data_IF_004471933440
#
_entry.id   IF_004471933440
#
_cell.length_a   1.000
_cell.length_b   1.000
_cell.length_c   1.000
_cell.angle_alpha   90.00
_cell.angle_beta   90.00
_cell.angle_gamma   90.00
#
_symmetry.space_group_name_H-M   'P 1'
#
loop_
_entity.id
_entity.type
_entity.pdbx_description
1 polymer ?
#
# COMPACT_ATOMS: atom_id res chain seq x y z
N UNK A 1 -26.89 -2.92 -22.82
CA UNK A 1 -25.86 -4.32 -22.39
C UNK A 1 -24.65 -3.27 -21.98
N UNK A 2 -24.33 -2.84 -20.92
CA UNK A 2 -23.06 -2.49 -20.52
C UNK A 2 -22.13 -3.63 -20.79
N UNK A 3 -20.61 -3.20 -21.96
CA UNK A 3 -19.68 -4.39 -22.32
C UNK A 3 -18.83 -4.42 -20.65
N UNK A 4 -18.67 -5.49 -20.47
CA UNK A 4 -17.49 -6.00 -19.70
C UNK A 4 -16.35 -5.56 -20.17
N UNK A 5 -15.53 -4.53 -19.65
CA UNK A 5 -14.12 -4.18 -19.88
C UNK A 5 -13.27 -4.89 -18.65
N UNK A 6 -12.11 -5.13 -19.03
CA UNK A 6 -10.89 -6.04 -18.32
C UNK A 6 -10.48 -4.22 -18.45
N UNK A 7 -10.21 -4.16 -17.15
CA UNK A 7 -9.47 -3.23 -16.84
C UNK A 7 -7.90 -4.00 -16.39
N UNK A 8 -6.82 -3.62 -17.24
CA UNK A 8 -5.10 -3.90 -17.13
C UNK A 8 -4.71 -3.42 -15.53
N UNK A 9 -4.75 -3.91 -14.25
CA UNK A 9 -4.38 -3.43 -13.45
C UNK A 9 -2.34 -3.54 -13.67
N UNK A 10 -1.77 -2.45 -14.08
CA UNK A 10 -0.27 -2.01 -13.97
C UNK A 10 0.48 -2.61 -13.25
N UNK A 11 1.33 -3.72 -12.54
CA UNK A 11 1.93 -3.29 -11.35
C UNK A 11 3.14 -3.36 -11.77
N UNK A 12 4.20 -2.49 -11.23
CA UNK A 12 5.32 -2.00 -11.06
C UNK A 12 6.37 -2.75 -9.91
N UNK A 13 7.14 -3.74 -10.12
CA UNK A 13 8.04 -4.27 -9.74
C UNK A 13 9.28 -3.25 -9.29
N UNK A 14 9.33 -3.17 -7.27
CA UNK A 14 10.02 -1.87 -7.24
C UNK A 14 10.55 -2.45 -5.72
N UNK A 15 12.01 -2.30 -5.40
CA UNK A 15 13.15 -3.10 -4.08
C UNK A 15 12.78 -1.80 -3.23
N UNK A 16 12.56 -2.05 -1.61
CA UNK A 16 12.49 -0.51 -1.30
C UNK A 16 13.34 -1.49 0.26
N UNK A 17 14.05 -0.01 0.97
CA UNK A 17 14.87 -0.47 2.24
C UNK A 17 13.79 -0.32 3.16
N UNK A 18 13.80 -1.40 4.26
CA UNK A 18 12.68 -1.15 4.83
C UNK A 18 13.42 -1.66 6.67
N UNK A 19 13.10 -0.36 7.77
CA UNK A 19 14.02 -1.33 9.19
C UNK A 19 13.68 -2.49 9.21
N UNK A 20 14.58 -3.35 9.59
CA UNK A 20 14.11 -4.76 10.09
C UNK A 20 13.24 -4.86 11.36
N UNK A 21 13.24 -4.00 12.01
CA UNK A 21 11.73 -3.94 13.12
C UNK A 21 10.57 -3.98 12.19
N UNK A 22 10.15 -3.22 11.56
CA UNK A 22 8.82 -2.97 10.58
C UNK A 22 8.79 -3.66 10.02
N UNK A 23 10.10 -4.52 9.41
CA UNK A 23 9.59 -5.72 8.76
C UNK A 23 8.84 -6.95 9.17
N UNK A 24 9.12 -7.25 10.51
CA UNK A 24 9.09 -8.33 11.58
C UNK A 24 7.45 -7.65 11.51
N UNK A 25 7.33 -6.57 12.67
CA UNK A 25 6.00 -6.10 12.65
C UNK A 25 5.04 -6.70 11.46
N UNK A 26 5.37 -6.14 10.02
CA UNK A 26 4.75 -5.95 8.86
C UNK A 26 4.28 -7.51 9.18
N UNK A 27 5.51 -8.22 8.74
CA UNK A 27 5.48 -9.70 8.06
C UNK A 27 4.49 -10.31 9.19
N UNK A 28 4.66 -10.55 10.95
CA UNK A 28 4.06 -11.06 11.19
C UNK A 28 2.12 -10.76 11.61
N UNK A 29 2.20 -9.31 11.10
CA UNK A 29 0.55 -9.08 11.01
C UNK A 29 0.09 -9.32 9.30
N UNK A 30 0.72 -9.68 8.35
CA UNK A 30 0.26 -10.05 7.46
C UNK A 30 -0.10 -11.62 7.53
N UNK A 31 0.88 -12.34 8.34
CA UNK A 31 0.45 -13.96 8.32
C UNK A 31 -0.87 -14.33 9.52
N UNK A 32 -0.74 -13.20 10.71
CA UNK A 32 -2.30 -12.99 11.15
C UNK A 32 -3.34 -13.06 10.64
N UNK A 33 -3.19 -11.74 9.70
CA UNK A 33 -4.20 -11.71 8.83
C UNK A 33 -4.74 -12.17 8.14
N UNK A 34 -3.89 -13.42 7.77
CA UNK A 34 -4.07 -14.39 6.40
C UNK A 34 -4.09 -13.33 5.29
N UNK A 35 -3.06 -12.45 5.09
CA UNK A 35 -2.80 -11.77 3.56
C UNK A 35 -1.49 -12.08 3.33
N UNK A 36 -1.57 -11.84 1.64
CA UNK A 36 -0.19 -11.29 1.16
C UNK A 36 0.71 -10.44 1.65
N UNK A 37 1.84 -10.57 1.74
CA UNK A 37 2.50 -9.41 2.32
C UNK A 37 2.49 -8.07 1.54
N UNK A 38 2.59 -8.32 0.09
CA UNK A 38 2.46 -7.62 -0.95
C UNK A 38 0.91 -6.45 -0.84
N UNK A 39 0.51 -7.55 -0.26
CA UNK A 39 -1.33 -6.64 -0.30
C UNK A 39 -1.29 -5.68 0.86
N UNK A 40 -0.46 -6.12 1.91
CA UNK A 40 -0.63 -5.40 3.14
C UNK A 40 -0.20 -3.80 2.84
N UNK A 41 1.57 -3.98 2.19
CA UNK A 41 1.81 -3.25 1.99
C UNK A 41 0.84 -2.21 0.47
N UNK A 42 0.21 -2.70 -0.10
CA UNK A 42 -0.38 -1.61 -0.86
C UNK A 42 -1.28 -1.02 -0.22
N UNK A 43 -1.69 -1.90 0.81
CA UNK A 43 -3.37 -1.02 2.11
C UNK A 43 -2.62 -0.22 2.71
N UNK A 44 -1.63 -0.28 3.71
CA UNK A 44 -0.79 1.02 4.16
C UNK A 44 -0.47 1.82 3.21
N UNK A 45 0.09 1.61 2.09
CA UNK A 45 0.65 3.13 1.65
C UNK A 45 -0.82 3.70 0.58
N UNK A 46 -2.07 3.05 0.71
CA UNK A 46 -2.82 3.38 0.26
C UNK A 46 -3.53 4.15 1.83
N UNK A 47 -3.59 3.74 2.53
CA UNK A 47 -4.18 4.72 4.14
C UNK A 47 -3.70 5.88 4.22
N UNK A 48 -2.26 5.92 3.80
CA UNK A 48 -1.21 6.76 3.94
C UNK A 48 -1.04 7.99 3.17
N UNK A 49 -1.18 8.32 2.21
CA UNK A 49 -2.18 8.36 0.80
C UNK A 49 -3.20 9.09 1.03
N UNK A 50 -4.52 8.73 1.41
CA UNK A 50 -6.11 8.88 1.53
C UNK A 50 -6.10 10.04 2.77
N UNK A 51 -5.03 9.63 3.71
CA UNK A 51 -5.16 10.50 5.08
C UNK A 51 -3.88 11.05 5.29
N UNK A 52 -3.69 11.50 3.85
CA UNK A 52 -2.50 12.13 4.53
C UNK A 52 -2.95 13.74 4.56
N UNK A 53 -2.85 14.28 6.00
CA UNK A 53 -3.48 15.32 5.79
C UNK A 53 -2.97 16.47 4.54
N UNK A 54 -4.38 16.88 3.78
CA UNK A 54 -3.83 17.94 2.64
C UNK A 54 -3.21 19.15 3.41
N UNK A 55 -1.65 19.22 3.29
CA UNK A 55 -1.14 20.27 3.32
C UNK A 55 -1.73 21.61 2.69
N UNK A 56 -2.65 22.07 2.77
CA UNK A 56 -3.30 23.48 1.86
C UNK A 56 -2.85 24.01 3.70
N UNK A 57 -1.61 24.38 3.51
CA UNK A 57 -0.93 25.21 4.55
C UNK A 57 0.69 25.71 4.43
N UNK A 58 1.09 24.90 3.21
CA UNK A 58 2.47 25.43 3.14
C UNK A 58 2.90 26.14 1.81
N UNK A 59 1.95 27.52 1.76
CA UNK A 59 2.98 28.40 1.36
C UNK A 59 4.27 29.16 2.37
N UNK A 60 4.80 28.90 1.85
CA UNK A 60 6.26 29.58 2.53
C UNK A 60 7.42 29.39 1.44
#
# INVERSE_FOLDING_TARGET
MEKFRVEKNEYVSKTIRVPSGLFSEMDHLSRQKGIPFNQLVIQCCRYAMSHLADDEGGRA
#
